data_IF_944644841169
#
_entry.id   IF_944644841169
#
_cell.length_a   1.000
_cell.length_b   1.000
_cell.length_c   1.000
_cell.angle_alpha   90.00
_cell.angle_beta   90.00
_cell.angle_gamma   90.00
#
_symmetry.space_group_name_H-M   'P 1'
#
loop_
_entity.id
_entity.type
_entity.pdbx_description
1 polymer ?
#
# COMPACT_ATOMS: atom_id res chain seq x y z
N UNK A 1 -0.16 17.17 -19.32
CA UNK A 1 1.10 16.66 -17.98
C UNK A 1 1.09 15.65 -18.43
N UNK A 2 2.58 15.16 -18.53
CA UNK A 2 1.97 13.32 -19.04
C UNK A 2 1.92 12.40 -18.43
N UNK A 3 0.83 11.57 -18.14
CA UNK A 3 0.64 10.70 -17.54
C UNK A 3 1.86 9.75 -17.93
N UNK A 4 2.65 9.34 -16.43
CA UNK A 4 3.75 8.69 -16.26
C UNK A 4 2.83 7.31 -16.93
N UNK A 5 4.03 6.93 -17.75
CA UNK A 5 2.70 5.79 -18.12
C UNK A 5 3.05 4.67 -17.31
N UNK A 6 1.22 4.45 -17.16
CA UNK A 6 1.25 3.72 -15.75
C UNK A 6 1.87 2.24 -15.84
N UNK A 7 2.20 1.39 -16.83
CA UNK A 7 2.58 0.31 -17.06
C UNK A 7 4.38 0.83 -16.08
N UNK A 8 4.91 1.62 -16.35
CA UNK A 8 6.59 1.81 -15.77
C UNK A 8 6.16 1.63 -14.07
N UNK A 9 5.45 2.87 -13.63
CA UNK A 9 5.01 2.95 -12.16
C UNK A 9 4.86 1.06 -11.97
N UNK A 10 3.51 0.74 -11.91
CA UNK A 10 2.83 -0.49 -12.09
C UNK A 10 4.34 -1.67 -12.04
N UNK A 11 5.74 -1.54 -12.92
CA UNK A 11 6.57 -2.50 -13.33
C UNK A 11 7.67 -2.32 -11.55
N UNK A 12 7.46 -1.02 -11.24
CA UNK A 12 8.54 -0.99 -10.36
C UNK A 12 7.96 -0.93 -8.73
N UNK A 13 6.42 -0.85 -8.68
CA UNK A 13 5.72 -1.57 -7.68
C UNK A 13 5.64 -2.97 -7.47
N UNK A 14 5.28 -3.51 -8.43
CA UNK A 14 5.60 -5.23 -8.70
C UNK A 14 6.39 -6.20 -8.40
N UNK A 15 8.40 -5.19 -8.95
CA UNK A 15 9.41 -5.47 -8.19
C UNK A 15 9.23 -5.10 -6.86
N UNK A 16 9.55 -4.32 -6.29
CA UNK A 16 9.26 -4.36 -4.89
C UNK A 16 8.42 -4.84 -4.16
N UNK A 17 7.33 -5.04 -4.91
CA UNK A 17 6.33 -5.91 -4.04
C UNK A 17 6.65 -7.36 -3.65
N UNK A 18 7.45 -8.27 -4.73
CA UNK A 18 8.53 -9.46 -5.10
C UNK A 18 9.58 -9.02 -4.44
N UNK A 19 10.22 -7.82 -3.44
CA UNK A 19 11.02 -7.70 -2.84
C UNK A 19 10.70 -8.09 -1.33
N UNK A 20 9.63 -7.47 -1.15
CA UNK A 20 9.11 -7.33 0.18
C UNK A 20 8.43 -8.91 0.49
N UNK A 21 7.98 -9.48 -0.23
CA UNK A 21 7.79 -10.95 -0.56
C UNK A 21 8.69 -11.80 0.08
N UNK A 22 9.90 -11.83 -1.00
CA UNK A 22 10.61 -12.56 -0.39
C UNK A 22 11.57 -12.14 1.22
N UNK A 23 11.14 -11.02 1.04
CA UNK A 23 11.64 -11.07 2.88
C UNK A 23 10.51 -11.30 4.08
N UNK A 24 9.33 -12.34 3.63
CA UNK A 24 8.84 -12.98 4.34
C UNK A 24 7.31 -11.61 4.81
N UNK A 25 6.89 -10.75 3.81
CA UNK A 25 6.12 -10.00 3.84
C UNK A 25 5.09 -10.64 2.94
N UNK A 26 4.78 -11.54 2.99
CA UNK A 26 3.56 -12.27 1.84
C UNK A 26 2.24 -11.64 1.41
N UNK A 27 1.72 -11.02 3.17
CA UNK A 27 0.77 -10.54 3.43
C UNK A 27 0.26 -8.79 2.30
N UNK A 28 1.44 -8.27 2.48
CA UNK A 28 1.21 -7.01 1.71
C UNK A 28 0.49 -7.29 -0.22
N UNK A 29 -0.15 -5.89 -0.09
CA UNK A 29 -0.64 -6.45 -1.68
C UNK A 29 -0.39 -5.20 -2.86
N UNK A 30 -0.46 -5.21 -3.76
CA UNK A 30 -0.25 -4.24 -4.85
C UNK A 30 -0.88 -2.94 -4.61
N UNK A 31 -1.90 -3.13 -4.27
CA UNK A 31 -3.05 -2.07 -3.52
C UNK A 31 -2.59 -1.30 -2.85
N UNK A 32 -1.98 -1.94 -1.57
CA UNK A 32 -1.33 -1.53 0.04
C UNK A 32 -0.37 -0.25 -0.64
N UNK A 33 0.59 -0.94 -1.66
CA UNK A 33 1.38 -0.35 -2.04
C UNK A 33 1.58 1.25 -2.78
N UNK A 34 0.79 0.85 -3.67
CA UNK A 34 -0.26 2.49 -4.61
C UNK A 34 -0.77 2.96 -3.24
N UNK A 35 -1.70 3.02 -2.68
CA UNK A 35 -1.70 3.44 -1.42
C UNK A 35 -1.22 3.96 -0.96
N UNK A 36 -0.36 3.82 -0.39
CA UNK A 36 0.76 4.29 0.99
C UNK A 36 1.81 5.46 0.15
N UNK A 37 2.25 4.97 -1.63
CA UNK A 37 3.23 5.76 -1.99
C UNK A 37 2.38 7.28 -2.75
N UNK A 38 1.39 7.22 -2.89
CA UNK A 38 -0.10 8.09 -3.02
C UNK A 38 -0.22 8.70 -1.87
N UNK A 39 -0.67 8.19 -0.43
CA UNK A 39 -1.38 8.93 0.49
C UNK A 39 -0.16 9.14 1.49
N UNK A 40 0.91 8.43 0.92
CA UNK A 40 1.90 8.89 2.03
C UNK A 40 3.21 9.75 1.90
N UNK A 41 3.68 8.85 0.63
CA UNK A 41 5.10 9.66 -0.04
C UNK A 41 4.93 10.37 -0.34
N UNK A 42 4.30 10.70 -1.61
CA UNK A 42 4.11 11.50 -2.37
C UNK A 42 2.44 12.65 -2.28
N UNK A 43 2.11 12.43 -1.04
CA UNK A 43 1.13 13.20 -0.68
C UNK A 43 1.39 14.62 -0.70
N UNK A 44 2.08 15.52 -0.75
CA UNK A 44 2.69 16.93 -0.88
C UNK A 44 3.31 17.34 -2.33
N UNK A 45 3.60 16.42 -2.95
CA UNK A 45 3.75 16.40 -4.72
C UNK A 45 4.23 15.11 -5.33
N UNK A 46 3.55 14.62 -6.29
CA UNK A 46 4.22 13.47 -6.84
C UNK A 46 5.31 13.67 -7.89
N UNK A 47 6.59 12.55 -8.04
CA UNK A 47 7.69 12.95 -8.62
C UNK A 47 6.81 12.99 -10.36
N UNK A 48 8.10 13.47 -11.37
CA UNK A 48 7.84 13.79 -12.54
C UNK A 48 8.07 12.89 -13.39
N UNK A 49 9.63 12.77 -12.72
CA UNK A 49 10.04 11.59 -13.43
C UNK A 49 10.73 10.36 -13.36
N UNK A 50 10.99 8.99 -14.09
CA UNK A 50 10.80 7.29 -13.83
C UNK A 50 12.24 7.57 -12.92
N UNK A 51 12.81 8.34 -12.62
CA UNK A 51 14.27 8.05 -11.98
C UNK A 51 13.94 8.58 -10.51
N UNK A 52 13.12 9.41 -9.89
CA UNK A 52 12.54 10.07 -8.97
C UNK A 52 11.65 8.97 -8.13
N UNK A 53 10.75 8.37 -9.20
CA UNK A 53 10.16 7.24 -9.02
C UNK A 53 10.59 6.01 -8.67
N UNK A 54 11.41 5.51 -8.89
CA UNK A 54 12.21 4.24 -8.68
C UNK A 54 13.07 4.68 -7.85
N UNK A 55 13.64 6.00 -7.27
CA UNK A 55 14.52 6.15 -6.09
C UNK A 55 13.51 5.79 -4.90
N UNK A 56 12.35 6.74 -5.07
CA UNK A 56 11.16 6.93 -3.92
C UNK A 56 10.89 5.47 -3.66
N UNK A 57 10.84 4.56 -4.65
CA UNK A 57 9.86 3.15 -4.11
C UNK A 57 11.36 1.73 -3.71
N UNK A 58 12.30 2.14 -3.87
CA UNK A 58 13.09 1.15 -3.67
C UNK A 58 13.82 2.06 -2.16
N UNK A 59 13.60 3.45 -2.01
CA UNK A 59 14.64 3.87 -0.76
C UNK A 59 13.34 3.68 0.14
N UNK A 60 12.52 3.57 0.09
CA UNK A 60 11.16 3.15 1.31
C UNK A 60 11.83 1.41 1.99
N UNK A 61 11.85 1.66 3.38
CA UNK A 61 12.19 0.72 3.84
C UNK A 61 11.12 -0.50 4.15
N UNK A 62 11.34 -1.61 4.38
CA UNK A 62 10.09 -2.68 4.72
C UNK A 62 9.73 -2.29 5.91
N UNK A 63 10.46 -1.89 7.19
CA UNK A 63 9.97 -1.25 8.48
C UNK A 63 8.97 -0.29 8.39
N UNK A 64 9.42 0.87 7.23
CA UNK A 64 8.05 1.95 7.31
C UNK A 64 7.00 1.41 6.56
N UNK A 65 7.17 0.47 5.34
CA UNK A 65 5.73 0.05 4.78
C UNK A 65 4.89 -0.91 6.13
N UNK A 66 5.49 -1.52 6.63
CA UNK A 66 4.89 -2.10 7.93
C UNK A 66 4.01 -1.19 8.52
N UNK A 67 5.05 -0.57 9.31
CA UNK A 67 4.55 0.75 9.89
C UNK A 67 3.32 1.51 10.03
N UNK A 68 3.43 2.13 8.57
CA UNK A 68 2.52 2.91 7.89
C UNK A 68 1.32 1.67 7.87
N UNK A 69 1.39 0.90 7.16
CA UNK A 69 -0.08 -0.34 7.30
C UNK A 69 -0.76 -0.66 8.52
N UNK A 70 0.35 -1.01 9.45
CA UNK A 70 -0.30 -0.85 10.89
C UNK A 70 -1.20 0.46 11.54
N UNK A 71 -0.47 1.38 10.83
CA UNK A 71 -1.25 2.84 11.42
C UNK A 71 -2.30 2.76 10.37
N UNK A 72 -3.05 2.62 8.86
CA UNK A 72 -4.01 3.00 8.06
C UNK A 72 -5.20 1.83 8.97
N UNK A 73 -4.71 0.36 9.22
CA UNK A 73 -5.35 -0.49 9.67
C UNK A 73 -5.89 0.21 10.95
N UNK A 74 -5.39 0.64 12.01
CA UNK A 74 -5.79 0.93 13.57
C UNK A 74 -6.62 2.24 12.87
N UNK A 75 -6.61 3.26 12.00
CA UNK A 75 -7.43 4.16 11.55
C UNK A 75 -8.59 3.79 10.56
N UNK A 76 -8.65 2.56 10.00
CA UNK A 76 -9.64 2.25 9.79
C UNK A 76 -10.24 1.23 10.43
N UNK A 77 -9.87 0.70 11.72
CA UNK A 77 -10.74 -0.05 12.26
C UNK A 77 -11.27 0.56 13.40
N UNK A 78 -10.91 1.55 14.10
CA UNK A 78 -11.75 2.63 14.58
C UNK A 78 -12.76 3.41 14.21
N UNK A 79 -12.47 3.53 12.50
CA UNK A 79 -13.70 4.02 11.82
C UNK A 79 -15.02 3.00 11.49
N UNK A 80 -14.53 1.44 11.62
CA UNK A 80 -15.80 0.62 11.94
C UNK A 80 -16.26 0.74 13.38
N UNK A 81 -17.98 0.44 13.14
CA UNK A 81 -18.51 -0.02 14.46
C UNK A 81 -18.39 -1.37 14.70
N UNK A 82 -19.19 -1.55 15.77
CA UNK A 82 -19.26 -3.29 15.81
C UNK A 82 -20.20 -4.07 15.67
N UNK A 83 -20.98 -2.81 15.30
CA UNK A 83 -22.11 -3.18 14.31
C UNK A 83 -21.95 -3.81 12.94
N UNK A 84 -20.81 -3.32 12.32
CA UNK A 84 -20.67 -3.55 10.81
C UNK A 84 -19.78 -4.81 10.64
N UNK A 85 -20.06 -5.68 11.81
CA UNK A 85 -19.18 -6.83 12.53
C UNK A 85 -20.70 -7.82 12.10
N UNK A 86 -21.57 -7.23 12.37
CA UNK A 86 -22.78 -8.13 12.91
C UNK A 86 -23.07 -8.98 11.62
N UNK A 87 -23.36 -8.96 10.85
CA UNK A 87 -23.83 -9.54 9.36
C UNK A 87 -23.12 -10.44 8.92
N UNK A 88 -21.56 -10.74 9.33
CA UNK A 88 -20.05 -11.61 9.11
C UNK A 88 -20.65 -12.75 9.99
N UNK A 89 -20.94 -12.61 11.18
CA UNK A 89 -21.45 -13.57 12.46
C UNK A 89 -22.84 -14.48 12.40
N UNK A 90 -23.68 -13.63 11.59
CA UNK A 90 -25.32 -14.54 11.13
C UNK A 90 -25.15 -15.57 10.21
N UNK A 91 -24.02 -15.22 9.30
CA UNK A 91 -23.79 -15.79 8.21
C UNK A 91 -22.89 -17.02 8.82
N UNK A 92 -22.83 -17.78 9.69
CA UNK A 92 -21.99 -18.64 10.32
C UNK A 92 -23.23 -19.83 11.28
N UNK A 93 -24.22 -19.45 11.11
CA UNK A 93 -25.50 -19.93 11.55
C UNK A 93 -26.80 -20.65 10.20
N UNK A 94 -26.08 -21.40 9.58
CA UNK A 94 -26.59 -22.39 8.69
C UNK A 94 -26.15 -23.92 8.61
#
# INVERSE_FOLDING_TARGET
MENLDSQQLNLLITLRLRQLHNNGLKGILFDDLVRMYRDFIWKNGQPVHLNEIASDVFRVSDETIVRWLATESKIDGYRYSLEDFLPMLEDEEL
#
